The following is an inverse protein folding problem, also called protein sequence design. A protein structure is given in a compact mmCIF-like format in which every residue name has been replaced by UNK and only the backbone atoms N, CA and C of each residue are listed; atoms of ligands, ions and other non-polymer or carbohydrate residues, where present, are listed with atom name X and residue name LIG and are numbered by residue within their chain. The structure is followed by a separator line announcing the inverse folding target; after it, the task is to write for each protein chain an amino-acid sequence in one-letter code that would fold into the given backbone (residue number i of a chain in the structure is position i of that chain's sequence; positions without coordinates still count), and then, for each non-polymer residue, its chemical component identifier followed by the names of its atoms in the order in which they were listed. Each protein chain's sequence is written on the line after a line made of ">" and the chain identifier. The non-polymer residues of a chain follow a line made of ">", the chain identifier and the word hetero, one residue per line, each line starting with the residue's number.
data_IF_723823310272
#
_entry.id   IF_723823310272
#
_cell.length_a   1.000
_cell.length_b   1.000
_cell.length_c   1.000
_cell.angle_alpha   90.00
_cell.angle_beta   90.00
_cell.angle_gamma   90.00
#
_symmetry.space_group_name_H-M   'P 1'
#
loop_
_entity.id
_entity.type
_entity.pdbx_description
1 polymer ?
#
# COMPACT_ATOMS: atom_id res chain seq x y z
N UNK A 1 -15.35 -15.37 3.05
CA UNK A 1 -14.41 -16.91 2.24
C UNK A 1 -13.09 -16.08 1.84
N UNK A 2 -11.86 -15.62 2.25
CA UNK A 2 -10.82 -15.34 1.73
C UNK A 2 -10.10 -15.73 0.55
N UNK A 3 -10.52 -14.91 -0.47
CA UNK A 3 -10.00 -15.15 -1.79
C UNK A 3 -8.31 -15.04 -1.57
N UNK A 4 -8.02 -16.52 -1.60
CA UNK A 4 -6.32 -16.31 -1.59
C UNK A 4 -6.10 -16.27 -3.37
N UNK A 5 -5.57 -14.76 -3.21
CA UNK A 5 -5.32 -14.80 -4.72
C UNK A 5 -3.87 -15.62 -5.29
N UNK A 6 -3.99 -16.44 -5.82
CA UNK A 6 -2.88 -17.44 -6.55
C UNK A 6 -1.49 -16.82 -6.40
N UNK A 7 -0.48 -17.27 -5.49
CA UNK A 7 0.83 -16.83 -5.48
C UNK A 7 1.16 -16.95 -6.91
N UNK A 8 1.35 -15.65 -7.57
CA UNK A 8 2.40 -15.83 -8.82
C UNK A 8 3.82 -16.16 -8.71
N UNK A 9 4.30 -17.45 -8.82
CA UNK A 9 5.48 -17.95 -8.91
C UNK A 9 5.76 -18.09 -10.60
N UNK A 10 7.11 -17.81 -10.49
CA UNK A 10 8.33 -17.71 -11.64
C UNK A 10 8.86 -19.52 -11.85
N UNK A 11 8.55 -20.19 -12.67
CA UNK A 11 9.46 -21.29 -12.83
C UNK A 11 11.35 -21.32 -12.41
N UNK A 12 11.77 -22.23 -12.53
CA UNK A 12 13.51 -21.88 -12.91
C UNK A 12 13.52 -21.12 -14.52
N UNK A 13 13.32 -21.57 -15.50
CA UNK A 13 13.12 -21.56 -16.93
C UNK A 13 12.73 -19.59 -17.18
N UNK A 14 10.97 -19.35 -16.42
CA UNK A 14 10.99 -17.86 -16.42
C UNK A 14 12.17 -16.77 -15.51
N UNK A 15 12.42 -17.55 -14.44
CA UNK A 15 13.32 -16.71 -13.96
C UNK A 15 14.51 -16.69 -15.00
N UNK A 16 15.04 -17.51 -15.61
CA UNK A 16 16.29 -17.35 -16.25
C UNK A 16 16.37 -16.69 -17.46
N UNK A 17 14.67 -16.85 -18.16
CA UNK A 17 14.43 -15.94 -19.33
C UNK A 17 14.58 -14.10 -18.61
N UNK A 18 13.60 -13.85 -17.65
CA UNK A 18 13.87 -12.74 -16.97
C UNK A 18 14.96 -11.82 -16.88
N UNK A 19 16.02 -12.85 -16.32
CA UNK A 19 16.84 -12.44 -16.41
C UNK A 19 18.37 -12.66 -17.51
N UNK A 20 18.08 -13.18 -18.23
CA UNK A 20 18.76 -13.33 -19.49
C UNK A 20 20.03 -14.33 -19.23
N UNK A 21 19.80 -15.38 -18.45
CA UNK A 21 20.84 -16.25 -17.73
C UNK A 21 20.63 -17.29 -18.29
N UNK A 22 21.64 -18.72 -18.26
CA UNK A 22 21.04 -20.06 -18.48
C UNK A 22 20.64 -20.57 -16.65
N UNK A 23 19.23 -21.67 -17.14
CA UNK A 23 19.13 -21.72 -16.08
C UNK A 23 19.68 -22.91 -14.80
N UNK A 24 20.78 -23.05 -15.08
CA UNK A 24 22.23 -23.46 -14.10
C UNK A 24 22.65 -22.63 -13.28
N UNK A 25 22.42 -21.00 -14.35
CA UNK A 25 23.07 -20.06 -13.07
C UNK A 25 21.95 -19.98 -12.13
N UNK A 26 20.66 -19.87 -12.21
CA UNK A 26 19.76 -19.96 -11.20
C UNK A 26 19.85 -20.47 -10.02
N UNK A 27 20.17 -21.86 -10.40
CA UNK A 27 20.09 -23.14 -9.34
C UNK A 27 21.12 -22.75 -8.53
N UNK A 28 22.07 -22.39 -8.96
CA UNK A 28 23.87 -22.42 -8.30
C UNK A 28 23.17 -20.76 -7.28
N UNK A 29 22.65 -19.81 -8.01
CA UNK A 29 21.81 -18.82 -7.25
C UNK A 29 21.43 -18.99 -6.35
N UNK A 30 19.87 -20.17 -6.31
CA UNK A 30 19.13 -20.46 -5.03
C UNK A 30 20.09 -21.40 -4.43
N UNK A 31 20.72 -22.15 -4.73
CA UNK A 31 21.93 -23.15 -3.63
C UNK A 31 23.00 -22.44 -2.48
N UNK A 32 23.30 -20.92 -3.26
CA UNK A 32 23.82 -19.78 -2.44
C UNK A 32 23.23 -18.53 -1.78
N UNK A 33 22.07 -19.03 -1.42
CA UNK A 33 20.47 -18.08 -0.80
C UNK A 33 20.97 -16.82 -1.70
N UNK A 34 21.06 -16.46 -2.98
CA UNK A 34 21.40 -14.97 -3.46
C UNK A 34 20.51 -14.53 -4.24
N UNK A 35 19.07 -15.07 -4.19
CA UNK A 35 17.96 -15.60 -4.80
C UNK A 35 16.75 -15.65 -4.52
N UNK A 36 15.76 -14.77 -4.07
CA UNK A 36 14.56 -15.51 -3.55
C UNK A 36 13.73 -17.04 -4.09
N UNK A 37 13.93 -17.47 -3.42
CA UNK A 37 13.10 -18.92 -3.62
C UNK A 37 12.13 -20.04 -2.40
N UNK A 38 11.25 -20.65 -3.05
CA UNK A 38 10.54 -21.86 -2.24
C UNK A 38 10.60 -22.85 -2.99
N UNK A 39 10.86 -23.99 -1.93
CA UNK A 39 10.84 -25.31 -2.40
C UNK A 39 9.47 -26.05 -1.91
N UNK A 40 8.70 -26.23 -2.96
CA UNK A 40 7.56 -27.24 -2.69
C UNK A 40 7.51 -28.24 -3.52
N UNK A 41 7.47 -29.48 -3.29
CA UNK A 41 7.37 -30.81 -3.69
C UNK A 41 8.52 -31.10 -4.31
N UNK A 42 9.71 -30.56 -4.67
CA UNK A 42 11.06 -30.60 -5.00
C UNK A 42 11.37 -29.67 -5.80
N UNK A 43 10.32 -28.53 -6.13
CA UNK A 43 10.32 -27.92 -7.40
C UNK A 43 10.88 -26.68 -6.57
N UNK A 44 12.03 -26.16 -7.15
CA UNK A 44 12.09 -24.78 -7.32
C UNK A 44 11.29 -23.91 -7.64
N UNK A 45 10.39 -22.61 -7.02
CA UNK A 45 9.67 -21.76 -7.34
C UNK A 45 10.44 -20.31 -7.08
N UNK A 46 9.85 -19.36 -7.42
CA UNK A 46 10.44 -17.66 -7.86
C UNK A 46 9.44 -17.29 -7.37
N UNK A 47 8.87 -16.71 -5.62
CA UNK A 47 7.46 -15.32 -6.04
C UNK A 47 7.72 -14.53 -6.32
N UNK A 48 6.78 -14.21 -7.37
CA UNK A 48 6.94 -13.13 -8.50
C UNK A 48 7.27 -11.22 -7.69
N UNK A 49 6.73 -11.01 -6.95
CA UNK A 49 6.53 -10.30 -6.05
C UNK A 49 8.07 -9.92 -5.42
N UNK A 50 8.53 -10.89 -4.56
CA UNK A 50 10.07 -11.21 -3.82
C UNK A 50 10.71 -11.02 -5.08
N UNK A 51 11.18 -11.32 -6.34
CA UNK A 51 11.99 -11.26 -7.09
C UNK A 51 11.73 -10.04 -7.76
N UNK A 52 11.21 -9.30 -8.05
CA UNK A 52 10.62 -7.90 -7.98
C UNK A 52 11.14 -7.35 -7.28
N UNK A 53 11.37 -7.57 -6.03
CA UNK A 53 11.36 -6.68 -4.91
C UNK A 53 12.96 -6.91 -4.66
N UNK A 54 13.57 -7.87 -4.88
CA UNK A 54 15.02 -8.10 -4.89
C UNK A 54 15.66 -7.63 -6.24
N UNK A 55 15.53 -7.52 -7.44
CA UNK A 55 16.15 -6.99 -8.52
C UNK A 55 15.73 -5.60 -8.12
N UNK A 56 14.64 -4.79 -7.68
CA UNK A 56 14.98 -3.38 -7.37
C UNK A 56 16.07 -3.03 -6.43
N UNK A 57 16.38 -4.02 -5.20
CA UNK A 57 17.23 -4.05 -4.32
C UNK A 57 18.78 -3.96 -4.47
N UNK A 58 18.89 -4.51 -6.22
CA UNK A 58 20.03 -4.80 -6.95
C UNK A 58 20.64 -4.25 -8.08
N UNK A 59 19.52 -2.91 -8.07
CA UNK A 59 19.63 -2.29 -9.39
C UNK A 59 21.33 -0.89 -9.16
N UNK A 60 22.21 -1.47 -9.58
CA UNK A 60 23.27 -0.78 -9.18
C UNK A 60 22.61 0.51 -10.66
N UNK A 61 21.89 1.47 -10.24
CA UNK A 61 21.99 2.95 -10.99
C UNK A 61 23.68 3.37 -11.07
N UNK A 62 24.23 3.17 -12.31
CA UNK A 62 25.38 3.75 -12.53
C UNK A 62 25.83 5.15 -12.22
N UNK A 63 27.37 5.24 -11.84
CA UNK A 63 27.94 6.50 -11.40
C UNK A 63 27.43 8.42 -11.70
N UNK A 64 26.12 7.89 -12.80
CA UNK A 64 25.77 9.38 -13.16
C UNK A 64 24.44 10.25 -12.31
N UNK A 65 24.58 9.64 -10.94
CA UNK A 65 23.72 9.84 -9.91
C UNK A 65 22.22 10.02 -9.95
N UNK A 66 21.97 8.84 -10.58
CA UNK A 66 19.93 8.30 -10.48
C UNK A 66 19.98 8.00 -9.49
N UNK A 67 20.90 7.65 -8.31
CA UNK A 67 20.12 7.76 -7.22
C UNK A 67 18.84 8.83 -6.69
N UNK A 68 18.11 8.34 -6.50
CA UNK A 68 17.08 9.44 -6.31
C UNK A 68 17.27 9.84 -4.77
N UNK A 69 17.58 10.88 -4.25
CA UNK A 69 17.56 10.73 -2.53
C UNK A 69 16.27 10.14 -1.38
N UNK A 70 16.80 9.11 -0.35
CA UNK A 70 15.74 9.11 0.22
C UNK A 70 14.98 10.01 0.56
N UNK A 71 13.55 9.36 0.55
CA UNK A 71 12.21 10.47 0.80
C UNK A 71 12.49 10.75 2.19
N UNK A 72 12.16 12.01 2.44
CA UNK A 72 12.33 12.21 4.00
C UNK A 72 10.74 11.63 4.75
N UNK A 73 11.44 11.29 6.26
CA UNK A 73 10.95 10.70 7.39
C UNK A 73 9.40 11.42 7.27
N UNK A 74 8.12 11.52 6.55
CA UNK A 74 7.38 12.02 7.06
C UNK A 74 6.43 11.09 6.44
N UNK A 75 5.07 10.85 7.41
CA UNK A 75 4.34 10.36 7.06
C UNK A 75 2.61 11.64 6.21
N UNK A 76 2.45 10.97 5.67
CA UNK A 76 1.44 11.78 4.53
C UNK A 76 0.13 11.47 4.82
N UNK A 77 -0.94 11.71 4.04
CA UNK A 77 -2.32 11.16 3.46
C UNK A 77 -3.72 11.65 4.82
N UNK A 78 -4.21 10.45 4.58
CA UNK A 78 -5.49 11.45 5.60
C UNK A 78 -4.95 11.27 6.62
N UNK A 79 -5.80 12.08 7.82
CA UNK A 79 -6.03 11.80 9.20
C UNK A 79 -6.45 10.83 9.77
N UNK A 80 -5.44 10.04 10.33
CA UNK A 80 -5.96 8.70 11.47
C UNK A 80 -5.92 8.42 12.72
N UNK A 81 -6.68 8.64 13.86
CA UNK A 81 -6.38 9.08 15.03
C UNK A 81 -5.48 7.99 15.65
N UNK A 82 -5.75 6.54 15.26
CA UNK A 82 -4.74 5.56 15.45
C UNK A 82 -3.44 5.59 14.77
N UNK A 83 -3.19 5.78 13.74
CA UNK A 83 -1.95 6.19 12.90
C UNK A 83 -1.36 7.23 14.06
N UNK A 84 -2.17 8.48 13.83
CA UNK A 84 -1.14 9.71 14.91
C UNK A 84 -0.85 9.35 16.16
N UNK A 85 -1.51 8.38 17.02
CA UNK A 85 -1.34 7.55 18.17
C UNK A 85 0.19 6.75 18.16
N UNK A 86 0.09 5.48 17.01
CA UNK A 86 1.35 4.80 16.61
C UNK A 86 2.15 5.26 16.23
N UNK A 87 2.33 6.52 15.80
CA UNK A 87 3.61 7.17 15.44
C UNK A 87 3.97 8.11 16.84
N UNK A 88 2.94 8.50 17.47
CA UNK A 88 3.52 9.50 18.28
C UNK A 88 4.62 8.25 19.34
N UNK A 89 3.78 7.19 19.51
CA UNK A 89 4.10 5.80 20.98
C UNK A 89 5.21 5.18 20.10
N UNK A 90 5.60 5.22 18.80
CA UNK A 90 6.48 4.38 18.02
C UNK A 90 7.95 4.93 18.51
N UNK A 91 8.08 6.31 19.02
CA UNK A 91 9.31 6.70 19.30
C UNK A 91 10.13 7.17 17.43
N UNK A 92 9.21 6.69 16.55
CA UNK A 92 9.98 7.25 15.09
C UNK A 92 10.27 8.32 14.90
N UNK A 93 10.17 9.77 15.88
CA UNK A 93 10.29 10.92 15.61
C UNK A 93 9.89 11.59 13.95
N UNK A 94 8.94 10.56 13.52
CA UNK A 94 8.46 10.88 12.07
C UNK A 94 7.40 11.93 12.12
N UNK A 95 7.79 13.25 11.75
CA UNK A 95 6.67 14.35 11.04
C UNK A 95 5.46 13.61 10.31
N UNK A 96 4.43 14.36 10.27
CA UNK A 96 3.35 13.83 9.58
C UNK A 96 2.16 15.42 9.01
N UNK A 97 2.06 14.82 7.43
CA UNK A 97 1.08 16.01 7.15
C UNK A 97 -0.23 15.55 6.33
N UNK A 98 -1.09 15.46 7.36
CA UNK A 98 -2.25 14.97 7.25
C UNK A 98 -3.20 15.53 6.43
N UNK A 99 -3.37 15.72 5.13
CA UNK A 99 -4.06 17.40 4.37
C UNK A 99 -4.96 15.93 3.45
N UNK A 100 -5.51 14.73 3.52
CA UNK A 100 -6.06 14.27 2.74
C UNK A 100 -5.78 12.44 1.76
N UNK A 101 -6.75 11.72 1.61
CA UNK A 101 -5.88 10.87 0.94
C UNK A 101 -5.43 11.10 -0.41
N UNK A 102 -5.78 11.40 -1.09
CA UNK A 102 -5.38 12.13 -2.75
C UNK A 102 -4.18 13.03 -2.71
N UNK A 103 -4.05 13.92 -1.82
CA UNK A 103 -3.38 15.10 -1.47
C UNK A 103 -2.19 14.55 -0.89
N UNK A 104 -2.08 13.37 0.08
CA UNK A 104 -1.03 12.52 0.43
C UNK A 104 -0.48 11.50 -0.27
N UNK A 105 -1.42 11.00 -1.30
CA UNK A 105 -0.67 10.13 -2.46
C UNK A 105 -0.13 10.53 -3.61
N UNK A 106 -0.34 11.63 -3.93
CA UNK A 106 -0.02 12.85 -5.02
C UNK A 106 1.47 13.36 -4.24
N UNK A 107 1.65 13.85 -3.23
CA UNK A 107 2.54 13.95 -2.00
C UNK A 107 4.05 12.68 -2.30
N UNK A 108 3.14 11.42 -1.96
CA UNK A 108 3.68 10.41 -1.75
C UNK A 108 4.62 9.76 -2.95
N UNK A 109 3.71 10.17 -4.48
CA UNK A 109 4.22 9.61 -5.16
C UNK A 109 5.52 10.58 -5.74
N UNK A 110 5.62 12.04 -5.73
CA UNK A 110 6.77 12.56 -5.76
C UNK A 110 7.69 12.46 -4.78
N UNK A 111 7.90 11.17 -4.07
CA UNK A 111 8.69 10.88 -2.84
C UNK A 111 8.68 11.97 -1.60
N UNK A 112 8.09 12.38 -1.35
CA UNK A 112 7.78 13.74 -0.45
C UNK A 112 7.74 13.55 1.09
N UNK A 113 7.38 11.79 1.45
CA UNK A 113 7.65 10.79 2.80
C UNK A 113 7.73 9.50 2.31
N UNK A 114 7.96 8.80 3.43
CA UNK A 114 7.99 7.17 3.52
C UNK A 114 6.83 6.69 3.54
N UNK A 115 6.01 7.04 4.13
CA UNK A 115 4.79 6.77 3.92
C UNK A 115 2.87 7.37 4.42
N UNK A 116 1.97 7.24 3.80
CA UNK A 116 1.10 7.40 3.10
C UNK A 116 -0.34 6.66 3.53
N UNK A 117 -0.80 7.21 4.69
CA UNK A 117 -2.53 6.76 5.31
C UNK A 117 -3.56 7.24 4.18
N UNK A 118 -4.10 5.99 3.64
CA UNK A 118 -5.24 6.21 2.81
C UNK A 118 -5.99 5.47 3.08
N UNK A 119 -7.70 5.91 2.87
CA UNK A 119 -8.87 5.33 2.54
C UNK A 119 -10.11 6.23 1.77
N UNK A 120 -9.56 5.52 -0.03
CA UNK A 120 -9.93 5.75 -1.46
C UNK A 120 -11.15 5.14 -1.58
N UNK A 121 -12.10 4.76 -1.66
CA UNK A 121 -13.02 3.55 -2.28
C UNK A 121 -12.55 3.07 -3.65
N UNK A 122 -12.42 1.76 -4.20
CA UNK A 122 -12.70 1.80 -5.58
C UNK A 122 -13.70 1.83 -6.35
N UNK A 123 -14.25 2.56 -7.19
CA UNK A 123 -15.35 2.96 -7.88
C UNK A 123 -16.18 2.01 -8.48
N UNK A 124 -15.56 0.59 -8.60
CA UNK A 124 -16.30 -0.46 -9.75
C UNK A 124 -15.42 -1.80 -9.31
N UNK A 125 -15.16 -1.71 -8.14
CA UNK A 125 -14.25 -3.14 -7.56
C UNK A 125 -14.43 -3.31 -5.78
N UNK A 126 -14.31 -4.19 -5.73
CA UNK A 126 -13.91 -4.44 -4.19
C UNK A 126 -12.60 -4.65 -3.87
N UNK A 127 -12.46 -3.39 -3.18
CA UNK A 127 -11.11 -3.01 -2.41
C UNK A 127 -10.75 -1.71 -2.22
N UNK A 128 -10.08 -1.33 -1.28
CA UNK A 128 -9.26 0.29 -1.39
C UNK A 128 -7.87 0.65 -1.77
N UNK A 129 -7.82 1.70 -2.41
CA UNK A 129 -6.57 2.30 -2.33
C UNK A 129 -5.86 1.90 -3.84
N UNK A 130 -5.74 0.25 -3.75
CA UNK A 130 -4.98 -0.87 -4.54
C UNK A 130 -4.70 -0.13 -6.06
N UNK A 131 -5.92 0.18 -6.76
CA UNK A 131 -6.46 0.29 -7.81
C UNK A 131 -5.87 1.95 -8.47
N UNK A 132 -5.61 3.26 -7.36
CA UNK A 132 -4.92 3.98 -7.63
C UNK A 132 -2.98 3.82 -7.54
N UNK A 133 -2.65 2.77 -6.94
CA UNK A 133 -1.61 2.36 -6.98
C UNK A 133 -0.94 1.80 -7.85
N UNK A 134 -2.11 0.88 -8.51
CA UNK A 134 -1.40 0.23 -9.90
C UNK A 134 -1.31 0.73 -10.82
N UNK A 135 -2.20 1.82 -10.84
CA UNK A 135 -2.63 3.04 -12.14
C UNK A 135 -1.58 4.32 -12.24
N UNK A 136 -1.20 4.68 -11.06
CA UNK A 136 -0.26 5.68 -10.72
C UNK A 136 1.59 5.50 -10.57
N UNK A 137 1.58 4.42 -10.11
CA UNK A 137 2.70 4.10 -9.01
C UNK A 137 3.21 2.88 -9.99
N UNK A 138 2.94 2.67 -11.05
CA UNK A 138 3.59 0.81 -11.48
C UNK A 138 4.31 0.26 -11.30
N UNK A 139 5.31 1.12 -11.13
CA UNK A 139 7.03 0.45 -11.20
C UNK A 139 7.78 1.00 -9.97
N UNK A 140 7.30 1.86 -8.77
CA UNK A 140 7.58 2.40 -7.34
C UNK A 140 7.57 1.08 -6.89
N UNK A 141 8.39 1.00 -6.04
CA UNK A 141 8.50 -0.21 -5.12
C UNK A 141 7.59 0.04 -3.86
N UNK A 142 6.51 0.39 -3.53
CA UNK A 142 6.25 0.37 -2.94
C UNK A 142 5.34 -1.02 -1.77
N UNK A 143 4.79 -0.66 -0.54
CA UNK A 143 4.43 -1.66 -0.05
C UNK A 143 2.75 -1.33 0.65
N UNK A 144 1.62 -2.29 -0.08
CA UNK A 144 0.51 -1.69 0.84
C UNK A 144 0.12 -2.68 1.61
N UNK A 145 0.04 -1.90 2.53
CA UNK A 145 -0.51 -2.34 4.50
C UNK A 145 -2.13 -2.16 4.50
N UNK A 146 -2.72 -3.20 4.59
CA UNK A 146 -3.81 -3.06 6.04
C UNK A 146 -3.42 -2.57 6.87
N UNK A 147 -4.19 -1.49 7.14
CA UNK A 147 -3.63 -0.84 8.60
C UNK A 147 -5.26 -1.19 9.75
N UNK A 148 -6.13 -0.82 9.59
CA UNK A 148 -7.29 -0.97 10.50
C UNK A 148 -8.74 -0.90 9.70
N UNK A 149 -9.06 -1.68 10.58
CA UNK A 149 -10.82 -1.47 10.51
C UNK A 149 -11.07 -0.34 11.06
N UNK A 150 -12.34 0.41 10.54
CA UNK A 150 -12.80 1.69 10.83
C UNK A 150 -14.30 1.22 10.90
N UNK A 151 -14.96 1.21 12.02
CA UNK A 151 -16.57 2.00 12.12
C UNK A 151 -16.69 3.21 11.82
N UNK A 152 -17.89 3.43 11.11
CA UNK A 152 -18.40 5.22 11.17
C UNK A 152 -20.31 4.89 11.96
N UNK A 153 -20.15 5.87 11.97
CA UNK A 153 -21.53 6.41 12.81
C UNK A 153 -21.88 7.75 12.61
N UNK A 154 -22.94 7.99 12.57
CA UNK A 154 -23.83 9.02 12.82
C UNK A 154 -23.91 9.68 14.32
N UNK A 155 -23.69 11.18 13.96
CA UNK A 155 -23.13 11.70 15.90
C UNK A 155 -24.38 12.33 15.61
N UNK A 156 -25.00 12.22 16.87
CA UNK A 156 -26.52 12.73 17.10
C UNK A 156 -26.61 13.72 18.31
N UNK A 157 -27.55 14.53 18.59
CA UNK A 157 -27.86 14.95 19.96
C UNK A 157 -27.58 14.10 20.99
N UNK A 158 -27.48 14.39 22.33
CA UNK A 158 -27.76 13.13 23.58
C UNK A 158 -28.99 13.12 23.08
N UNK A 159 -29.63 11.94 23.94
CA UNK A 159 -31.19 11.16 23.90
C UNK A 159 -31.20 10.70 22.42
N UNK A 160 -30.74 11.51 21.61
CA UNK A 160 -31.17 11.59 20.22
C UNK A 160 -32.88 11.66 19.87
N UNK A 161 -32.91 13.52 19.88
CA UNK A 161 -34.26 13.36 20.59
C UNK A 161 -34.95 13.56 18.21
N UNK A 162 -34.11 13.48 17.40
CA UNK A 162 -34.99 12.66 16.47
C UNK A 162 -35.24 11.66 15.94
N UNK A 163 -34.55 10.46 16.95
CA UNK A 163 -34.61 9.10 17.05
C UNK A 163 -34.24 8.27 15.71
N UNK A 164 -33.24 9.08 15.18
CA UNK A 164 -32.28 8.65 13.93
C UNK A 164 -31.80 7.24 14.22
N UNK A 165 -31.94 6.63 13.53
CA UNK A 165 -31.34 4.95 13.72
C UNK A 165 -30.14 4.52 12.38
N UNK A 166 -30.62 5.36 11.57
CA UNK A 166 -29.47 5.18 10.18
C UNK A 166 -29.88 6.07 9.34
N UNK A 167 -28.94 6.13 8.26
CA UNK A 167 -28.99 6.68 6.84
C UNK A 167 -30.35 7.28 6.32
N UNK A 168 -31.41 6.45 6.83
CA UNK A 168 -32.52 6.50 6.12
C UNK A 168 -33.47 7.57 7.20
N UNK A 169 -33.25 7.71 8.31
CA UNK A 169 -33.62 8.46 9.29
C UNK A 169 -32.87 10.24 8.93
N UNK A 170 -31.94 10.27 8.35
CA UNK A 170 -31.57 12.06 7.37
C UNK A 170 -32.33 12.49 6.80
N UNK A 171 -33.58 11.84 6.19
CA UNK A 171 -34.03 12.50 5.37
C UNK A 171 -34.92 13.88 5.77
N UNK A 172 -34.63 15.18 5.66
CA UNK A 172 -35.24 16.73 6.11
C UNK A 172 -34.53 16.86 7.23
N UNK A 173 -33.01 16.18 7.46
CA UNK A 173 -32.25 16.79 8.64
C UNK A 173 -31.01 17.40 7.75
N UNK A 174 -30.73 18.64 8.22
CA UNK A 174 -29.31 19.46 8.18
C UNK A 174 -28.07 18.35 8.84
N UNK A 175 -27.42 18.17 7.24
CA UNK A 175 -26.45 17.57 7.83
C UNK A 175 -25.06 18.08 7.04
N UNK A 176 -23.75 17.83 7.84
CA UNK A 176 -22.93 18.54 7.44
C UNK A 176 -22.25 17.83 6.50
N UNK A 177 -21.91 17.38 5.39
CA UNK A 177 -21.16 16.12 4.47
C UNK A 177 -19.59 16.67 4.58
N UNK A 178 -18.00 15.85 4.45
CA UNK A 178 -17.36 16.11 4.40
C UNK A 178 -16.79 16.30 2.71
N UNK A 179 -15.69 16.52 2.37
CA UNK A 179 -15.46 17.05 0.73
C UNK A 179 -15.92 15.55 -0.16
N UNK A 180 -15.96 16.17 -1.08
CA UNK A 180 -16.49 14.62 -2.13
C UNK A 180 -15.38 13.55 -2.35
N UNK A 181 -14.13 13.79 -1.94
CA UNK A 181 -12.82 13.10 -2.27
C UNK A 181 -12.70 12.04 -0.93
N UNK A 182 -13.38 12.86 0.12
CA UNK A 182 -13.20 11.82 1.88
C UNK A 182 -14.03 10.90 1.50
N UNK A 183 -13.15 9.90 1.51
CA UNK A 183 -13.73 7.99 1.79
C UNK A 183 -14.39 7.96 2.99
N UNK A 184 -14.92 9.01 3.71
CA UNK A 184 -16.29 8.85 4.40
C UNK A 184 -17.54 9.61 3.84
N UNK A 185 -17.73 9.51 2.67
CA UNK A 185 -19.20 10.34 2.11
C UNK A 185 -19.99 8.77 1.80
#
# INVERSE_FOLDING_TARGET
>A
MKIVEPLDFLTTKELADILRVKERKIYEMAAANEVPFTRVTGKLLFPKALVIAWLSRRTELGDDGLALPDPPVVALGSHDPLLDWALRESGSGMASFFDGSLDGFDRFARREGVLCGMHVPAPEAEGWNRHLIEARMPSMPVVLVEWAWRERGLIVPAGNPKKIAGMAGLAGCRIVPRQPEAGTQ
#
